data_IF_792557859080
#
_entry.id   IF_792557859080
#
_cell.length_a   1.000
_cell.length_b   1.000
_cell.length_c   1.000
_cell.angle_alpha   90.00
_cell.angle_beta   90.00
_cell.angle_gamma   90.00
#
_symmetry.space_group_name_H-M   'P 1'
#
loop_
_entity.id
_entity.type
_entity.pdbx_description
1 polymer ?
#
# COMPACT_ATOMS: atom_id res chain seq x y z
N UNK A 1 11.74 0.49 -11.74
CA UNK A 1 12.47 1.00 -12.84
C UNK A 1 13.74 0.89 -12.88
N UNK A 2 14.58 1.00 -12.00
CA UNK A 2 16.11 0.16 -11.72
C UNK A 2 15.88 -1.16 -12.31
N UNK A 3 15.13 -2.33 -12.10
CA UNK A 3 15.12 -3.86 -12.27
C UNK A 3 14.88 -3.85 -14.08
N UNK A 4 14.17 -2.92 -15.01
CA UNK A 4 14.56 -2.38 -16.25
C UNK A 4 15.75 -2.12 -16.78
N UNK A 5 16.27 -1.17 -16.31
CA UNK A 5 17.66 -0.41 -16.39
C UNK A 5 18.65 -1.67 -16.43
N UNK A 6 18.47 -2.50 -15.57
CA UNK A 6 19.62 -3.81 -15.89
C UNK A 6 19.16 -4.85 -16.54
N UNK A 7 17.74 -4.72 -17.67
CA UNK A 7 17.39 -5.67 -18.47
C UNK A 7 17.18 -7.18 -18.06
N UNK A 8 16.64 -7.31 -16.66
CA UNK A 8 16.01 -8.38 -16.04
C UNK A 8 14.74 -8.48 -17.13
N UNK A 9 14.80 -9.70 -16.86
CA UNK A 9 13.23 -10.47 -17.65
C UNK A 9 11.75 -9.51 -16.88
N UNK A 10 10.51 -9.69 -17.78
CA UNK A 10 9.84 -9.52 -16.51
C UNK A 10 9.18 -10.29 -15.81
N UNK A 11 9.54 -11.74 -15.73
CA UNK A 11 9.57 -12.88 -15.08
C UNK A 11 10.08 -12.47 -13.76
N UNK A 12 11.59 -12.46 -13.95
CA UNK A 12 12.42 -12.19 -13.17
C UNK A 12 12.14 -11.41 -12.29
N UNK A 13 11.49 -10.07 -12.76
CA UNK A 13 11.30 -8.85 -11.76
C UNK A 13 9.98 -9.09 -11.08
N UNK A 14 8.70 -9.40 -11.61
CA UNK A 14 7.64 -9.91 -10.93
C UNK A 14 7.82 -10.56 -9.99
N UNK A 15 9.05 -11.80 -10.18
CA UNK A 15 9.57 -13.03 -9.02
C UNK A 15 9.88 -12.06 -7.98
N UNK A 16 11.13 -11.23 -8.23
CA UNK A 16 11.46 -10.64 -7.39
C UNK A 16 10.83 -9.14 -6.47
N UNK A 17 9.76 -9.02 -7.11
CA UNK A 17 8.56 -7.88 -6.76
C UNK A 17 7.58 -8.75 -5.62
N UNK A 18 7.38 -10.39 -5.48
CA UNK A 18 6.37 -11.36 -4.89
C UNK A 18 7.30 -11.41 -3.63
N UNK A 19 8.63 -11.51 -3.62
CA UNK A 19 9.41 -11.67 -2.82
C UNK A 19 8.65 -10.42 -1.44
N UNK A 20 8.39 -9.30 -1.51
CA UNK A 20 8.03 -8.19 -0.73
C UNK A 20 6.09 -8.67 -0.08
N UNK A 21 5.53 -8.93 -0.72
CA UNK A 21 4.60 -9.70 -0.17
C UNK A 21 4.73 -11.47 0.63
N UNK A 22 5.48 -11.77 0.58
CA UNK A 22 6.22 -13.29 1.01
C UNK A 22 6.69 -12.81 2.31
N UNK A 23 7.12 -11.41 2.12
CA UNK A 23 7.92 -11.08 3.49
C UNK A 23 6.91 -9.93 4.60
N UNK A 24 5.79 -9.53 3.62
CA UNK A 24 4.64 -9.04 4.35
C UNK A 24 3.95 -10.01 5.50
N UNK A 25 3.68 -11.34 4.55
CA UNK A 25 2.93 -12.29 5.28
C UNK A 25 3.82 -12.79 6.10
N UNK A 26 4.70 -13.09 6.25
CA UNK A 26 5.64 -13.43 7.44
C UNK A 26 5.82 -12.77 8.57
N UNK A 27 5.78 -11.26 8.39
CA UNK A 27 6.05 -10.66 9.13
C UNK A 27 4.47 -10.44 9.62
N UNK A 28 3.33 -10.30 9.13
CA UNK A 28 2.16 -10.53 9.70
C UNK A 28 1.99 -11.59 10.70
N UNK A 29 2.73 -12.46 10.60
CA UNK A 29 1.90 -13.88 11.58
C UNK A 29 3.21 -13.66 12.82
N UNK A 30 4.26 -12.76 12.47
CA UNK A 30 5.19 -13.11 13.72
C UNK A 30 5.55 -11.84 14.27
N UNK A 31 4.75 -10.56 13.71
CA UNK A 31 5.45 -9.78 14.42
C UNK A 31 4.62 -8.97 15.91
N UNK A 32 3.21 -9.46 15.64
CA UNK A 32 2.85 -9.46 16.86
C UNK A 32 2.96 -10.25 17.99
N UNK A 33 3.73 -11.30 18.48
CA UNK A 33 4.26 -12.02 18.89
C UNK A 33 5.32 -11.18 19.34
N UNK A 34 6.66 -10.81 18.64
CA UNK A 34 7.53 -10.26 18.83
C UNK A 34 7.16 -8.69 19.83
N UNK A 35 6.48 -8.16 19.13
CA UNK A 35 5.58 -6.79 20.24
C UNK A 35 5.41 -6.85 21.64
N UNK A 36 4.92 -8.22 21.58
CA UNK A 36 4.56 -8.48 22.90
C UNK A 36 5.60 -8.74 23.84
N UNK A 37 6.84 -9.63 23.40
CA UNK A 37 7.50 -9.67 23.77
C UNK A 37 8.88 -8.69 24.31
N UNK A 38 9.03 -7.80 23.45
CA UNK A 38 10.11 -7.03 23.28
C UNK A 38 9.58 -5.74 23.36
N UNK A 39 8.24 -5.07 23.06
CA UNK A 39 7.73 -3.95 22.91
C UNK A 39 7.90 -2.87 21.73
N UNK A 40 6.88 -1.94 21.11
CA UNK A 40 6.67 -1.58 20.25
C UNK A 40 7.81 -0.96 19.73
N UNK A 41 8.37 0.09 21.09
CA UNK A 41 9.72 0.78 20.17
C UNK A 41 10.69 0.20 20.16
N UNK A 42 10.99 -0.57 20.34
CA UNK A 42 12.36 -1.65 20.05
C UNK A 42 12.04 -2.26 18.36
N UNK A 43 11.13 -2.66 18.68
CA UNK A 43 11.14 -3.17 17.24
C UNK A 43 10.68 -2.57 16.45
N UNK A 44 10.03 -1.32 16.41
CA UNK A 44 10.01 -0.42 15.37
C UNK A 44 11.66 -0.11 15.26
N UNK A 45 12.36 0.50 16.09
CA UNK A 45 13.68 0.63 16.06
C UNK A 45 14.73 -0.42 14.86
N UNK A 46 14.20 -1.80 15.69
CA UNK A 46 15.31 -2.61 14.68
C UNK A 46 14.37 -2.62 13.09
N UNK A 47 13.37 -2.94 12.58
CA UNK A 47 12.89 -2.93 11.59
C UNK A 47 12.95 -1.77 10.85
N UNK A 48 13.20 -0.95 11.42
CA UNK A 48 13.20 0.48 10.51
C UNK A 48 14.76 0.80 10.34
N UNK A 49 15.52 0.47 11.03
CA UNK A 49 17.22 0.08 10.89
C UNK A 49 16.97 -1.02 10.08
N UNK A 50 16.61 -2.31 9.87
CA UNK A 50 16.47 -3.09 8.59
C UNK A 50 16.38 -3.03 7.82
N UNK A 51 15.17 -2.02 7.29
CA UNK A 51 14.72 -1.24 6.14
C UNK A 51 16.07 -0.65 5.37
N UNK A 52 16.60 0.05 6.73
CA UNK A 52 17.29 0.94 5.74
C UNK A 52 18.47 0.63 5.15
N UNK A 53 18.97 -0.33 6.12
CA UNK A 53 19.78 -1.05 5.70
C UNK A 53 20.04 -2.32 4.43
N UNK A 54 18.97 -2.31 4.11
CA UNK A 54 18.36 -3.69 2.78
C UNK A 54 18.26 -3.04 1.82
N UNK A 55 17.87 -1.63 2.15
CA UNK A 55 17.62 -0.68 0.77
C UNK A 55 19.06 -0.86 0.21
N UNK A 56 20.01 -0.34 1.17
CA UNK A 56 21.17 0.21 1.14
C UNK A 56 21.49 -1.26 0.12
N UNK A 57 21.94 -2.39 0.48
CA UNK A 57 22.17 -3.66 0.19
C UNK A 57 21.70 -3.53 -1.37
N UNK A 58 20.67 -3.31 -1.63
CA UNK A 58 20.32 -3.34 -3.34
C UNK A 58 21.15 -2.68 -4.15
N UNK A 59 21.50 -1.63 -3.72
CA UNK A 59 22.57 -1.17 -5.09
C UNK A 59 23.98 -1.53 -4.87
N UNK A 60 24.18 -2.55 -3.95
CA UNK A 60 25.71 -3.04 -4.12
C UNK A 60 25.27 -4.61 -4.89
N UNK A 61 24.30 -4.75 -4.63
CA UNK A 61 24.36 -6.27 -5.30
C UNK A 61 23.03 -6.20 -6.42
N UNK A 62 23.38 -6.52 -7.71
CA UNK A 62 22.24 -6.39 -8.55
C UNK A 62 22.82 -7.70 -9.41
N UNK A 63 21.05 -8.54 -8.42
CA UNK A 63 21.02 -10.07 -8.94
C UNK A 63 20.03 -10.20 -8.29
N UNK A 64 18.51 -10.31 -9.27
CA UNK A 64 17.41 -11.58 -8.98
C UNK A 64 17.09 -11.87 -8.01
N UNK A 65 17.89 -13.08 -7.58
CA UNK A 65 17.42 -13.60 -6.45
C UNK A 65 18.29 -13.42 -4.89
N UNK A 66 19.33 -12.21 -5.31
CA UNK A 66 19.66 -11.38 -3.58
C UNK A 66 18.51 -9.87 -3.56
N UNK A 67 17.92 -9.34 -4.56
CA UNK A 67 17.14 -8.77 -4.86
C UNK A 67 15.50 -9.20 -4.41
N UNK A 68 14.94 -10.44 -4.79
CA UNK A 68 14.21 -11.39 -4.17
C UNK A 68 14.59 -11.34 -2.45
N UNK A 69 15.00 -11.90 -2.00
CA UNK A 69 15.91 -11.73 -0.26
C UNK A 69 15.49 -10.70 0.51
N UNK A 70 16.05 -9.58 -0.46
CA UNK A 70 16.25 -8.26 0.18
C UNK A 70 14.81 -7.74 0.04
N UNK A 71 13.81 -8.36 -0.57
CA UNK A 71 12.38 -7.95 -0.50
C UNK A 71 11.78 -8.31 0.15
N UNK A 72 11.88 -9.53 0.63
CA UNK A 72 11.22 -10.33 1.70
C UNK A 72 11.84 -9.49 3.06
N UNK A 73 13.00 -9.51 3.21
CA UNK A 73 13.47 -8.44 4.23
C UNK A 73 12.69 -7.32 4.12
N UNK A 74 12.39 -6.37 3.37
CA UNK A 74 11.76 -5.24 3.20
C UNK A 74 10.43 -5.47 3.71
N UNK A 75 9.72 -6.64 2.96
CA UNK A 75 8.10 -6.58 3.40
C UNK A 75 8.09 -7.40 5.02
N UNK A 76 9.21 -7.65 5.62
CA UNK A 76 8.95 -7.85 6.78
C UNK A 76 8.96 -6.85 7.54
N UNK A 77 9.52 -6.11 7.12
CA UNK A 77 10.33 -4.32 8.10
C UNK A 77 9.16 -3.69 7.83
N UNK A 78 8.55 -3.64 7.00
CA UNK A 78 7.32 -2.43 6.56
C UNK A 78 6.26 -2.94 7.39
N UNK A 79 5.35 -4.52 7.32
CA UNK A 79 4.69 -4.62 8.31
C UNK A 79 4.84 -4.23 9.56
N UNK A 80 5.30 -4.72 9.82
CA UNK A 80 5.90 -4.36 11.52
C UNK A 80 6.03 -2.76 12.10
N UNK A 81 6.42 -2.04 10.97
CA UNK A 81 6.79 -0.42 10.97
C UNK A 81 4.85 -0.01 10.85
N UNK A 82 3.93 -0.27 9.99
CA UNK A 82 2.67 -0.53 10.07
C UNK A 82 1.85 -0.83 10.90
N UNK A 83 2.01 -2.52 11.61
CA UNK A 83 1.92 -2.41 12.80
C UNK A 83 1.48 -1.86 13.74
N UNK A 84 2.95 -1.18 14.07
CA UNK A 84 3.38 -0.60 15.40
C UNK A 84 2.64 0.73 15.70
N UNK A 85 2.85 1.45 14.37
CA UNK A 85 1.77 2.74 14.13
C UNK A 85 0.44 2.56 14.11
N UNK A 86 0.31 1.51 13.62
CA UNK A 86 -1.41 1.80 13.69
C UNK A 86 -1.81 1.27 15.39
N UNK A 87 -1.18 0.35 15.98
CA UNK A 87 -1.71 -0.07 17.07
C UNK A 87 -1.38 1.21 18.14
N UNK A 88 -0.62 2.14 17.96
CA UNK A 88 -0.34 3.06 18.60
C UNK A 88 -1.32 4.28 17.91
N UNK A 89 -1.59 4.41 17.21
CA UNK A 89 -3.05 5.52 16.78
C UNK A 89 -4.31 4.87 16.88
N UNK A 90 -4.58 3.44 16.98
CA UNK A 90 -5.69 2.94 17.77
C UNK A 90 -5.60 3.67 19.21
N UNK A 91 -4.68 3.06 19.90
CA UNK A 91 -4.43 3.11 21.59
C UNK A 91 -4.80 4.43 22.02
N UNK A 92 -4.25 5.55 21.07
CA UNK A 92 -4.74 6.94 21.37
C UNK A 92 -6.19 7.34 21.02
N UNK A 93 -6.81 6.57 20.51
CA UNK A 93 -7.76 6.63 19.49
C UNK A 93 -9.44 6.27 20.14
N UNK A 94 -10.48 6.83 20.52
CA UNK A 94 -11.30 6.47 21.17
C UNK A 94 -12.68 6.23 20.22
N UNK A 95 -13.48 5.85 20.26
CA UNK A 95 -14.53 5.32 19.65
C UNK A 95 -15.40 6.87 18.70
N UNK A 96 -15.11 8.04 19.21
CA UNK A 96 -15.75 8.64 18.39
C UNK A 96 -14.74 9.78 17.55
N UNK A 97 -13.37 9.81 18.00
CA UNK A 97 -12.36 10.09 16.79
C UNK A 97 -11.64 8.87 15.91
N UNK A 98 -11.42 7.83 16.50
CA UNK A 98 -10.91 6.62 15.68
C UNK A 98 -10.88 6.96 13.85
N UNK A 99 -12.00 7.27 13.61
CA UNK A 99 -12.42 6.84 12.37
C UNK A 99 -11.47 8.25 11.84
N UNK A 100 -11.87 9.53 12.47
CA UNK A 100 -10.61 10.36 11.85
C UNK A 100 -9.13 10.34 12.12
N UNK A 101 -9.00 9.66 12.99
CA UNK A 101 -7.41 9.22 13.19
C UNK A 101 -6.91 8.44 12.15
N UNK A 102 -7.31 7.87 11.96
CA UNK A 102 -7.23 6.77 10.57
C UNK A 102 -7.38 6.89 9.09
N UNK A 103 -8.69 8.02 9.21
CA UNK A 103 -8.66 8.97 7.87
C UNK A 103 -7.36 9.85 7.81
N UNK A 104 -7.05 10.61 8.46
CA UNK A 104 -5.83 11.31 8.71
C UNK A 104 -4.22 10.71 8.42
N UNK A 105 -4.14 9.57 8.77
CA UNK A 105 -3.54 8.52 8.89
C UNK A 105 -3.65 7.88 7.27
N UNK A 106 -4.10 7.67 6.71
CA UNK A 106 -4.46 7.42 5.55
C UNK A 106 -3.84 8.49 4.37
N UNK A 107 -4.65 9.56 4.29
CA UNK A 107 -4.16 10.77 3.64
C UNK A 107 -2.66 11.08 3.77
N UNK A 108 -2.23 10.83 4.81
CA UNK A 108 -0.24 11.41 4.89
C UNK A 108 0.50 10.30 4.23
N UNK A 109 -0.40 8.54 4.26
CA UNK A 109 0.18 7.46 3.77
C UNK A 109 0.35 7.61 2.29
N UNK A 110 -1.06 8.08 1.90
CA UNK A 110 -1.17 8.20 0.62
C UNK A 110 -0.42 9.42 -0.17
N UNK A 111 -0.51 10.70 0.03
CA UNK A 111 -0.07 11.57 0.34
C UNK A 111 1.90 11.55 -0.09
N UNK A 112 2.33 11.07 0.85
CA UNK A 112 3.87 10.76 0.94
C UNK A 112 4.06 9.91 0.10
N UNK A 113 3.44 8.65 -0.15
CA UNK A 113 3.91 7.52 -0.71
C UNK A 113 3.56 8.43 -2.22
N UNK A 114 2.71 9.17 -3.41
CA UNK A 114 3.00 9.89 -4.10
C UNK A 114 4.15 11.49 -4.43
N UNK A 115 4.11 12.20 -3.80
CA UNK A 115 5.17 12.44 -3.20
C UNK A 115 6.77 12.43 -3.29
N UNK A 116 6.94 10.88 -2.49
CA UNK A 116 8.08 10.16 -2.65
C UNK A 116 8.72 9.67 -3.86
N UNK A 117 7.78 9.71 -4.66
CA UNK A 117 8.02 8.56 -6.48
C UNK A 117 8.49 10.68 -7.06
N UNK A 118 8.48 11.64 -6.72
CA UNK A 118 8.80 12.48 -6.98
C UNK A 118 10.35 12.84 -6.86
N UNK A 119 10.93 11.83 -5.78
CA UNK A 119 12.63 12.07 -5.68
C UNK A 119 12.72 11.44 -6.55
N UNK A 120 12.50 10.49 -7.21
CA UNK A 120 13.35 10.04 -8.41
C UNK A 120 13.77 10.71 -9.43
N UNK A 121 12.74 11.71 -9.69
CA UNK A 121 13.79 12.92 -10.68
C UNK A 121 14.56 13.78 -9.82
N UNK A 122 15.46 13.63 -8.67
CA UNK A 122 16.49 14.18 -8.14
C UNK A 122 18.06 13.28 -8.50
N UNK A 123 17.86 12.03 -9.21
CA UNK A 123 19.03 11.48 -9.43
C UNK A 123 18.53 10.58 -10.23
N UNK A 124 19.59 9.65 -11.33
CA UNK A 124 19.08 9.06 -12.55
C UNK A 124 18.68 7.54 -11.22
N UNK A 125 17.87 7.31 -11.90
CA UNK A 125 17.71 5.25 -10.97
C UNK A 125 18.86 4.19 -11.36
N UNK A 126 19.87 4.64 -12.30
CA UNK A 126 20.99 4.21 -12.40
C UNK A 126 21.80 4.15 -11.00
N UNK A 127 22.34 5.40 -10.22
CA UNK A 127 23.08 5.56 -9.76
C UNK A 127 22.21 4.75 -8.80
N UNK A 128 23.45 5.32 -7.23
CA UNK A 128 23.29 4.75 -6.16
C UNK A 128 22.63 6.06 -4.92
N UNK A 129 22.68 6.96 -5.54
CA UNK A 129 21.85 7.98 -5.07
C UNK A 129 20.33 7.83 -4.36
N UNK A 130 19.40 7.33 -5.48
CA UNK A 130 17.55 6.93 -4.27
C UNK A 130 18.03 6.12 -3.26
N UNK A 131 19.18 4.94 -3.46
CA UNK A 131 18.64 4.08 -2.53
C UNK A 131 19.39 4.86 -1.23
N UNK A 132 20.39 5.71 -1.25
CA UNK A 132 21.30 6.70 0.08
C UNK A 132 20.14 7.37 0.50
N UNK A 133 19.66 7.99 -0.43
CA UNK A 133 18.17 9.29 -0.06
C UNK A 133 17.19 8.51 1.03
N UNK A 134 17.08 7.23 0.38
CA UNK A 134 15.62 6.44 0.90
C UNK A 134 16.29 6.22 2.47
N UNK A 135 17.71 5.92 2.38
CA UNK A 135 17.95 4.97 3.91
C UNK A 135 18.08 5.74 4.78
N UNK A 136 18.55 7.71 4.03
CA UNK A 136 18.76 8.47 5.20
C UNK A 136 17.13 9.13 5.53
N UNK A 137 16.24 9.28 4.51
CA UNK A 137 15.00 9.66 5.34
C UNK A 137 14.06 7.90 6.34
N UNK A 138 14.68 6.88 5.86
CA UNK A 138 14.07 6.16 6.73
C UNK A 138 14.82 6.04 8.27
N UNK A 139 15.75 6.41 8.34
CA UNK A 139 16.82 6.56 9.43
C UNK A 139 16.52 7.86 10.34
N UNK A 140 16.22 8.82 10.03
CA UNK A 140 15.64 10.04 9.98
C UNK A 140 14.36 9.68 11.22
N UNK A 141 13.09 8.87 10.00
CA UNK A 141 12.04 8.26 10.77
C UNK A 141 12.01 8.00 11.89
N UNK A 142 13.32 7.11 12.72
CA UNK A 142 13.31 6.74 13.97
C UNK A 142 13.80 7.67 14.99
N UNK A 143 14.31 8.74 14.35
CA UNK A 143 14.32 9.84 15.52
C UNK A 143 13.00 10.11 17.08
N UNK A 144 11.89 10.33 15.98
CA UNK A 144 11.08 11.31 17.11
C UNK A 144 10.19 10.19 17.31
N UNK A 145 10.78 8.55 17.24
CA UNK A 145 10.11 7.71 18.18
C UNK A 145 10.60 7.34 19.40
N UNK A 146 12.13 7.50 18.77
CA UNK A 146 13.04 7.12 20.22
C UNK A 146 13.26 7.92 20.95
N UNK A 147 13.11 9.45 20.63
CA UNK A 147 12.74 10.46 21.80
C UNK A 147 11.40 10.73 22.48
N UNK A 148 10.77 9.98 22.33
CA UNK A 148 9.25 10.09 22.41
C UNK A 148 9.41 9.88 23.99
N UNK A 149 8.96 10.45 24.86
CA UNK A 149 8.56 9.98 26.33
C UNK A 149 7.57 9.79 26.57
N UNK A 150 6.27 9.32 25.80
CA UNK A 150 5.31 8.78 26.19
C UNK A 150 5.11 7.21 25.76
N UNK A 151 4.47 6.44 27.14
CA UNK A 151 4.36 4.96 26.98
C UNK A 151 3.51 4.71 26.00
N UNK A 152 4.25 3.09 25.43
CA UNK A 152 4.08 2.43 24.33
C UNK A 152 2.27 2.19 24.97
N UNK A 153 1.89 1.67 24.11
CA UNK A 153 0.80 1.28 23.76
C UNK A 153 0.89 -0.60 24.79
N UNK A 154 -0.18 -0.66 25.69
CA UNK A 154 0.37 -2.32 26.25
C UNK A 154 -0.96 -3.17 25.49
N UNK A 155 0.08 -4.03 25.15
CA UNK A 155 0.30 -5.03 23.87
C UNK A 155 -1.15 -5.90 24.51
N UNK A 156 -2.57 -5.95 24.23
CA UNK A 156 -2.85 -6.96 24.82
C UNK A 156 -2.88 -8.25 23.51
N UNK A 157 -2.29 -9.44 23.94
CA UNK A 157 -2.50 -10.47 23.44
C UNK A 157 -3.43 -10.76 22.67
N UNK A 158 -4.18 -10.27 21.40
CA UNK A 158 -4.66 -11.13 20.91
C UNK A 158 -5.01 -12.54 20.50
N UNK A 159 -5.91 -13.60 20.68
CA UNK A 159 -5.57 -14.49 19.99
C UNK A 159 -6.11 -14.50 18.47
N UNK A 160 -5.04 -14.56 17.76
CA UNK A 160 -5.31 -14.58 16.13
C UNK A 160 -6.36 -15.37 15.68
N UNK A 161 -7.09 -15.50 15.16
CA UNK A 161 -8.54 -15.89 14.56
C UNK A 161 -7.80 -16.99 12.96
N UNK A 162 -7.78 -18.00 12.49
CA UNK A 162 -7.21 -18.88 11.91
C UNK A 162 -8.52 -18.15 10.84
N UNK A 163 -7.98 -18.59 9.46
CA UNK A 163 -8.81 -18.14 8.18
C UNK A 163 -9.69 -18.85 8.02
N UNK A 164 -10.09 -19.72 8.62
CA UNK A 164 -11.47 -20.21 8.51
C UNK A 164 -12.48 -19.31 9.86
N UNK A 165 -11.94 -19.38 10.75
CA UNK A 165 -12.71 -18.52 12.24
C UNK A 165 -13.32 -17.28 11.20
N UNK A 166 -12.35 -16.44 10.67
CA UNK A 166 -12.13 -15.05 10.01
C UNK A 166 -13.33 -15.24 8.80
N UNK A 167 -13.46 -16.84 8.22
CA UNK A 167 -14.39 -16.61 6.64
C UNK A 167 -15.64 -16.98 7.51
N UNK A 168 -15.71 -17.87 8.19
CA UNK A 168 -17.04 -17.95 9.22
C UNK A 168 -17.85 -16.48 9.72
N UNK A 169 -16.86 -16.17 9.93
CA UNK A 169 -17.34 -14.50 10.79
C UNK A 169 -17.52 -13.54 9.61
N UNK A 170 -17.45 -13.17 8.47
CA UNK A 170 -17.43 -12.72 7.66
C UNK A 170 -16.88 -12.96 6.06
N UNK A 171 -17.37 -14.10 5.88
CA UNK A 171 -17.42 -14.38 4.33
C UNK A 171 -16.85 -13.30 3.63
N UNK A 172 -18.07 -12.35 3.16
CA UNK A 172 -18.07 -11.09 2.22
C UNK A 172 -16.73 -10.73 2.54
N UNK A 173 -16.55 -10.20 3.54
CA UNK A 173 -15.07 -8.79 4.12
C UNK A 173 -13.78 -9.99 3.64
N UNK A 174 -13.77 -11.14 3.80
CA UNK A 174 -12.50 -11.98 3.27
C UNK A 174 -12.19 -12.09 1.81
N UNK A 175 -13.35 -12.32 1.21
CA UNK A 175 -12.90 -12.50 -0.19
C UNK A 175 -13.04 -11.21 -0.90
N UNK A 176 -13.82 -9.78 -0.46
CA UNK A 176 -13.00 -8.73 -0.61
C UNK A 176 -12.25 -8.43 -0.59
N UNK A 177 -11.48 -8.55 0.67
CA UNK A 177 -10.14 -8.37 1.06
C UNK A 177 -9.11 -8.89 0.27
N UNK A 178 -9.11 -10.38 -0.27
CA UNK A 178 -7.75 -11.22 -0.86
C UNK A 178 -8.14 -10.26 -2.36
N UNK A 179 -9.21 -10.13 -2.96
CA UNK A 179 -9.69 -9.51 -4.57
C UNK A 179 -8.75 -8.42 -4.21
N UNK A 180 -9.43 -7.21 -3.14
CA UNK A 180 -8.91 -5.99 -3.21
C UNK A 180 -6.82 -5.88 -3.12
N UNK A 181 -6.76 -6.82 -2.21
CA UNK A 181 -4.81 -6.49 -2.03
C UNK A 181 -4.47 -7.74 -3.18
N UNK A 182 -5.22 -8.21 -4.02
CA UNK A 182 -4.83 -8.51 -5.09
C UNK A 182 -4.60 -7.51 -5.99
N UNK A 183 -5.42 -6.93 -6.35
CA UNK A 183 -5.65 -5.88 -7.38
C UNK A 183 -4.46 -4.21 -7.00
N UNK A 184 -4.44 -4.18 -5.73
CA UNK A 184 -3.59 -2.93 -4.96
C UNK A 184 -2.14 -3.40 -5.33
N UNK A 185 -1.98 -5.33 -4.74
CA UNK A 185 -0.23 -5.03 -4.92
C UNK A 185 -0.13 -5.20 -6.10
N UNK A 186 -0.56 -5.64 -6.86
CA UNK A 186 -0.42 -5.82 -9.02
C UNK A 186 0.01 -4.07 -9.42
N UNK A 187 -0.86 -3.01 -9.14
CA UNK A 187 -1.46 -1.76 -9.00
C UNK A 187 0.04 -1.04 -8.95
N UNK A 188 0.33 -1.31 -7.56
CA UNK A 188 1.62 -0.42 -6.81
C UNK A 188 2.72 -1.06 -7.01
N UNK A 189 2.70 -2.13 -7.29
CA UNK A 189 4.13 -2.76 -7.67
C UNK A 189 4.34 -3.12 -9.53
N UNK A 190 3.67 -3.61 -10.15
CA UNK A 190 4.12 -3.53 -11.20
C UNK A 190 3.32 -2.33 -12.36
N UNK A 191 2.94 -0.78 -11.81
CA UNK A 191 2.50 0.16 -12.88
C UNK A 191 3.64 0.61 -13.29
N UNK A 192 4.76 1.27 -12.24
CA UNK A 192 5.93 2.10 -12.13
C UNK A 192 6.93 1.00 -13.36
N UNK A 193 6.98 -0.45 -13.20
CA UNK A 193 7.57 -1.46 -14.46
C UNK A 193 6.75 -1.36 -15.63
N UNK A 194 5.42 -1.22 -15.58
CA UNK A 194 4.94 -1.26 -16.98
C UNK A 194 4.89 -0.11 -17.67
N UNK A 195 5.00 0.89 -17.14
CA UNK A 195 5.11 2.04 -17.60
C UNK A 195 6.35 2.74 -18.08
N UNK A 196 7.56 2.12 -17.49
CA UNK A 196 8.98 1.74 -17.68
C UNK A 196 8.84 1.14 -19.03
N UNK A 197 8.22 0.01 -18.86
CA UNK A 197 8.00 -1.27 -20.99
C UNK A 197 7.29 -0.60 -22.07
N UNK A 198 6.26 0.75 -21.25
CA UNK A 198 6.08 1.84 -22.49
C UNK A 198 6.91 2.61 -22.36
N UNK A 199 8.05 2.95 -22.52
CA UNK A 199 9.10 4.26 -22.58
C UNK A 199 8.58 5.32 -22.25
N UNK A 200 8.46 5.18 -20.76
CA UNK A 200 7.62 6.59 -19.95
C UNK A 200 8.62 6.98 -19.89
N UNK A 201 9.07 8.16 -19.34
CA UNK A 201 9.81 9.19 -18.82
C UNK A 201 9.73 9.05 -17.72
N UNK A 202 10.83 9.08 -16.65
CA UNK A 202 11.25 9.26 -14.96
C UNK A 202 9.90 10.10 -14.19
N UNK A 203 9.45 11.27 -15.06
CA UNK A 203 8.95 11.94 -15.03
C UNK A 203 7.25 11.67 -14.76
N UNK A 204 6.88 11.15 -16.19
CA UNK A 204 6.00 10.67 -16.49
C UNK A 204 5.62 9.49 -15.17
N UNK A 205 6.49 8.73 -15.30
CA UNK A 205 6.20 7.28 -14.33
C UNK A 205 5.97 7.94 -12.48
N UNK A 206 6.84 8.96 -12.32
CA UNK A 206 6.30 9.87 -11.12
C UNK A 206 5.08 10.55 -10.68
N UNK A 207 4.84 11.01 -11.87
CA UNK A 207 3.44 11.62 -12.17
C UNK A 207 2.16 10.59 -12.16
N UNK A 208 2.45 9.74 -12.83
CA UNK A 208 1.16 8.83 -12.79
C UNK A 208 1.18 8.17 -11.37
N UNK A 209 2.16 7.79 -10.97
CA UNK A 209 1.89 7.31 -9.64
C UNK A 209 1.66 8.08 -8.75
N UNK A 210 2.06 9.16 -8.29
CA UNK A 210 1.61 11.25 -7.93
C UNK A 210 0.25 10.76 -7.95
N UNK A 211 -0.42 10.65 -9.21
CA UNK A 211 -1.61 10.57 -9.36
C UNK A 211 -2.76 9.83 -8.99
N UNK A 212 -2.32 8.25 -8.86
CA UNK A 212 -2.79 7.17 -8.17
C UNK A 212 -3.02 7.40 -6.67
N UNK A 213 -1.56 8.04 -5.96
CA UNK A 213 -1.84 8.22 -4.77
C UNK A 213 -2.45 9.13 -4.57
N UNK A 214 -2.97 10.25 -4.75
CA UNK A 214 -3.24 11.91 -4.65
C UNK A 214 -4.62 11.76 -4.94
N UNK A 215 -5.10 11.02 -5.51
CA UNK A 215 -6.27 10.58 -5.91
C UNK A 215 -7.04 9.28 -5.37
N UNK A 216 -6.36 8.81 -4.80
CA UNK A 216 -6.52 7.34 -3.39
C UNK A 216 -7.09 8.67 -2.03
N UNK A 217 -6.40 9.47 -1.73
CA UNK A 217 -6.23 10.57 -0.75
C UNK A 217 -7.35 11.32 -0.31
N UNK A 218 -7.55 11.78 -1.85
CA UNK A 218 -8.66 12.66 -1.98
C UNK A 218 -9.66 11.94 -1.57
N UNK A 219 -10.39 10.74 -2.63
CA UNK A 219 -11.32 9.75 -2.04
C UNK A 219 -11.86 9.09 -1.10
N UNK A 220 -11.25 9.45 -0.10
CA UNK A 220 -11.42 8.39 0.99
C UNK A 220 -12.06 9.39 1.75
N UNK A 221 -11.99 10.93 1.74
CA UNK A 221 -13.48 11.93 2.44
C UNK A 221 -14.88 11.31 1.68
N UNK A 222 -14.78 12.00 0.45
CA UNK A 222 -15.92 11.46 -0.29
C UNK A 222 -16.52 10.27 -0.01
N UNK A 223 -16.12 8.94 -0.66
CA UNK A 223 -16.65 8.21 -0.76
C UNK A 223 -16.73 7.53 1.04
N UNK A 224 -16.18 7.56 2.01
CA UNK A 224 -16.32 7.37 3.44
C UNK A 224 -17.36 8.04 4.18
N UNK A 225 -18.08 9.42 3.59
CA UNK A 225 -19.04 9.90 3.85
C UNK A 225 -20.26 9.28 3.05
N UNK A 226 -20.37 9.45 1.70
CA UNK A 226 -21.27 8.18 1.43
C UNK A 226 -21.78 6.90 2.11
N UNK A 227 -20.31 6.02 2.54
CA UNK A 227 -20.52 5.09 3.38
C UNK A 227 -21.55 5.24 4.36
N UNK A 228 -21.32 6.51 5.50
CA UNK A 228 -22.31 6.64 6.36
C UNK A 228 -23.77 7.26 6.41
N UNK A 229 -24.08 7.58 4.86
CA UNK A 229 -25.19 7.88 4.64
C UNK A 229 -26.00 6.86 3.71
N UNK A 230 -24.83 5.96 3.15
CA UNK A 230 -25.85 5.12 2.31
C UNK A 230 -25.47 3.81 3.03
N UNK A 231 -26.72 2.62 2.44
CA UNK A 231 -25.64 1.41 2.67
C UNK A 231 -24.22 0.85 2.27
N UNK A 232 -23.60 0.65 3.01
CA UNK A 232 -22.22 0.29 2.80
C UNK A 232 -21.85 -0.75 1.17
N UNK A 233 -23.08 -1.32 1.69
CA UNK A 233 -22.52 -2.82 0.37
C UNK A 233 -22.68 -2.13 -0.94
N UNK A 234 -24.08 -0.98 -1.08
CA UNK A 234 -24.24 -0.52 -2.54
C UNK A 234 -23.01 0.98 -2.78
N UNK A 235 -22.20 1.05 -1.53
CA UNK A 235 -21.40 1.90 -2.39
C UNK A 235 -20.20 0.98 -2.23
N UNK A 236 -19.69 0.16 -2.09
CA UNK A 236 -19.23 -0.86 -2.26
C UNK A 236 -19.07 -1.39 -3.82
N UNK A 237 -20.69 -2.09 -3.96
CA UNK A 237 -20.78 -2.34 -5.48
C UNK A 237 -20.62 -1.34 -6.62
N UNK A 238 -20.93 0.12 -6.31
CA UNK A 238 -20.95 1.24 -7.14
C UNK A 238 -19.23 1.69 -7.73
N UNK A 239 -18.90 1.50 -6.20
CA UNK A 239 -17.09 2.00 -6.64
C UNK A 239 -16.17 0.69 -7.07
N UNK A 240 -16.63 -0.48 -6.78
CA UNK A 240 -16.83 -1.52 -7.45
C UNK A 240 -16.35 -1.53 -9.00
N UNK A 241 -18.10 -1.19 -9.43
CA UNK A 241 -18.34 -1.25 -10.95
C UNK A 241 -17.33 0.26 -11.36
N UNK A 242 -17.50 1.38 -11.05
CA UNK A 242 -17.02 2.58 -11.37
C UNK A 242 -15.80 1.83 -11.52
N UNK A 243 -14.68 1.40 -10.32
CA UNK A 243 -13.27 0.76 -11.14
C UNK A 243 -13.16 -0.21 -12.02
N UNK A 244 -13.75 -0.74 -12.52
CA UNK A 244 -14.48 -1.48 -13.41
C UNK A 244 -14.61 -1.00 -14.74
N UNK A 245 -15.38 0.16 -14.59
CA UNK A 245 -14.97 0.65 -16.18
C UNK A 245 -14.11 1.36 -16.39
N UNK A 246 -13.61 2.11 -15.29
CA UNK A 246 -12.28 2.82 -15.12
C UNK A 246 -10.80 1.62 -15.92
N UNK A 247 -10.79 0.53 -15.85
CA UNK A 247 -9.81 -0.29 -15.65
C UNK A 247 -10.03 -0.47 -17.42
N UNK A 248 -11.56 -0.48 -17.63
CA UNK A 248 -11.45 -1.01 -19.28
C UNK A 248 -11.36 0.20 -20.21
N UNK A 249 -11.26 1.48 -19.44
CA UNK A 249 -11.07 2.44 -20.22
C UNK A 249 -9.33 2.66 -19.99
N UNK A 250 -8.87 2.11 -18.94
CA UNK A 250 -7.19 2.02 -19.20
C UNK A 250 -6.64 1.29 -20.43
N UNK A 251 -7.44 0.16 -20.10
CA UNK A 251 -7.10 -1.01 -21.64
C UNK A 251 -7.27 -0.24 -22.82
N UNK A 252 -8.16 0.14 -23.69
CA UNK A 252 -8.79 1.12 -24.22
C UNK A 252 -7.92 1.90 -24.64
N UNK A 253 -7.58 2.96 -23.82
CA UNK A 253 -6.44 4.07 -24.38
C UNK A 253 -5.21 3.39 -24.40
N UNK A 254 -4.43 2.13 -23.69
CA UNK A 254 -3.28 1.70 -23.85
C UNK A 254 -3.26 1.23 -25.43
N UNK A 255 -4.10 0.47 -25.52
CA UNK A 255 -4.69 0.02 -27.28
C UNK A 255 -4.67 0.91 -28.13
N UNK A 256 -4.96 2.02 -28.10
CA UNK A 256 -5.02 3.51 -28.61
C UNK A 256 -3.32 4.22 -28.83
N UNK A 257 -2.70 4.09 -27.79
CA UNK A 257 -1.33 4.55 -28.05
C UNK A 257 -0.50 3.46 -29.13
N UNK A 258 -0.86 2.83 -29.36
CA UNK A 258 0.04 1.55 -30.27
C UNK A 258 -0.42 2.25 -31.92
N UNK A 259 -1.43 2.98 -31.78
CA UNK A 259 -1.70 3.51 -33.24
C UNK A 259 -0.60 4.83 -33.93
N UNK A 260 -0.40 4.83 -35.01
CA UNK A 260 0.21 6.11 -35.56
C UNK A 260 0.34 7.57 -35.03
N UNK A 261 -0.64 7.87 -35.07
CA UNK A 261 -1.23 9.54 -34.62
C UNK A 261 -1.79 9.58 -33.37
N UNK A 262 -1.47 8.78 -32.47
CA UNK A 262 -2.11 9.04 -31.26
C UNK A 262 -0.99 9.04 -29.80
N UNK A 263 -0.01 9.48 -29.98
CA UNK A 263 1.05 8.76 -28.66
C UNK A 263 0.61 10.54 -27.68
N UNK A 264 0.55 11.44 -27.85
CA UNK A 264 1.11 12.05 -26.93
C UNK A 264 -0.89 12.50 -25.50
N UNK A 265 -1.68 12.22 -27.16
CA UNK A 265 -3.67 12.88 -26.24
C UNK A 265 -3.95 11.26 -25.93
N UNK A 266 -3.00 9.96 -25.93
CA UNK A 266 -3.76 9.28 -25.76
C UNK A 266 -3.05 8.52 -24.55
N UNK A 267 -1.69 8.92 -23.97
CA UNK A 267 -1.37 9.55 -22.77
C UNK A 267 -2.19 9.96 -21.54
N UNK A 268 -2.75 10.92 -21.96
CA UNK A 268 -3.27 11.75 -21.29
C UNK A 268 -4.81 11.19 -21.04
N UNK A 269 -5.20 10.59 -21.54
CA UNK A 269 -6.73 9.63 -21.46
C UNK A 269 -6.32 8.61 -20.50
N UNK A 270 -4.86 7.77 -20.59
CA UNK A 270 -4.37 6.86 -19.75
C UNK A 270 -4.33 7.15 -18.25
N UNK A 271 -3.72 8.63 -18.13
CA UNK A 271 -3.51 9.28 -16.60
C UNK A 271 -4.81 9.46 -16.43
N UNK A 272 -6.09 9.89 -17.06
CA UNK A 272 -6.88 10.50 -16.40
C UNK A 272 -7.78 9.17 -16.27
N UNK A 273 -7.73 7.81 -16.75
CA UNK A 273 -8.97 6.68 -16.79
C UNK A 273 -8.20 6.24 -15.61
N UNK A 274 -6.83 5.98 -15.44
CA UNK A 274 -6.08 5.60 -13.83
C UNK A 274 -6.22 6.37 -12.86
N UNK A 275 -6.51 7.50 -12.68
CA UNK A 275 -6.60 8.28 -11.85
C UNK A 275 -8.15 8.28 -11.48
N UNK A 276 -9.21 7.87 -12.14
CA UNK A 276 -10.35 7.51 -11.75
C UNK A 276 -10.67 6.20 -11.34
N UNK A 277 -9.56 5.43 -11.88
CA UNK A 277 -9.54 4.46 -11.43
C UNK A 277 -8.93 3.90 -10.03
N UNK A 278 -8.22 4.94 -9.36
CA UNK A 278 -7.42 4.85 -8.20
C UNK A 278 -8.71 5.82 -7.39
N UNK A 279 -9.47 6.61 -7.80
CA UNK A 279 -10.46 7.16 -7.48
C UNK A 279 -11.75 6.16 -6.51
N UNK A 280 -11.99 5.41 -7.20
CA UNK A 280 -12.67 4.61 -7.57
C UNK A 280 -12.85 3.31 -6.06
N UNK A 281 -11.05 2.75 -6.28
CA UNK A 281 -10.58 1.62 -6.08
C UNK A 281 -10.17 1.27 -5.05
N UNK A 282 -9.07 2.78 -4.24
CA UNK A 282 -8.46 2.91 -2.98
C UNK A 282 -9.15 2.74 -2.07
N UNK A 283 -10.48 3.85 -1.84
CA UNK A 283 -11.10 3.88 -0.71
C UNK A 283 -12.25 2.30 -0.24
N UNK A 284 -11.90 1.40 -1.31
CA UNK A 284 -12.25 0.32 -0.68
C UNK A 284 -12.05 -0.49 0.28
N UNK A 285 -10.20 0.04 0.87
CA UNK A 285 -9.71 -1.05 1.86
C UNK A 285 -10.50 -0.20 3.43
N UNK A 286 -10.81 0.68 3.39
CA UNK A 286 -11.41 1.70 4.45
C UNK A 286 -13.05 0.95 4.43
N UNK A 287 -13.74 0.58 3.44
CA UNK A 287 -14.69 -0.31 3.81
C UNK A 287 -15.12 -1.20 3.53
N UNK A 288 -14.09 -2.04 3.09
CA UNK A 288 -14.10 -3.58 3.27
C UNK A 288 -13.66 -3.78 4.97
N UNK A 289 -13.07 -3.07 5.22
CA UNK A 289 -12.26 -2.80 6.82
C UNK A 289 -13.04 -2.64 7.85
N UNK A 290 -13.77 -1.90 7.43
CA UNK A 290 -15.40 -1.16 8.06
C UNK A 290 -16.34 -2.11 8.39
N UNK A 291 -15.99 -3.14 7.15
CA UNK A 291 -17.27 -4.07 7.48
C UNK A 291 -17.21 -5.60 7.76
N UNK A 292 -15.44 -5.63 7.70
CA UNK A 292 -14.65 -6.70 9.22
C UNK A 292 -14.95 -5.87 10.43
N UNK A 293 -14.99 -4.79 11.00
CA UNK A 293 -14.69 -4.43 11.98
C UNK A 293 -16.39 -4.49 12.59
N UNK A 294 -17.40 -3.92 12.32
CA UNK A 294 -18.74 -4.28 12.14
C UNK A 294 -18.93 -5.96 12.69
N UNK A 295 -18.86 -6.88 12.01
CA UNK A 295 -19.23 -7.84 12.14
C UNK A 295 -18.73 -8.77 13.56
N UNK A 296 -17.14 -8.42 13.71
CA UNK A 296 -16.92 -8.78 14.88
C UNK A 296 -17.53 -8.08 15.95
N UNK A 297 -17.50 -6.74 16.13
CA UNK A 297 -18.33 -6.04 17.49
C UNK A 297 -20.29 -6.66 17.63
N UNK A 298 -20.29 -6.53 16.30
CA UNK A 298 -22.12 -6.77 16.38
C UNK A 298 -22.38 -7.91 16.18
N UNK A 299 -22.03 -8.73 17.37
CA UNK A 299 -23.23 -9.58 17.81
C UNK A 299 -24.62 -9.62 17.45
N UNK A 300 -24.54 -8.66 18.03
CA UNK A 300 -26.37 -7.98 18.06
C UNK A 300 -27.11 -7.10 16.99
N UNK A 301 -26.59 -6.09 16.68
CA UNK A 301 -27.24 -5.45 15.45
C UNK A 301 -26.23 -4.86 13.85
N UNK A 302 -26.65 -5.29 13.27
CA UNK A 302 -26.56 -5.16 11.65
C UNK A 302 -25.77 -5.22 10.60
N UNK A 303 -26.09 -5.32 9.24
CA UNK A 303 -26.32 -6.16 8.40
C UNK A 303 -25.20 -6.33 7.06
N UNK A 304 -24.27 -6.62 7.19
CA UNK A 304 -23.41 -6.83 6.52
C UNK A 304 -23.12 -8.70 6.26
N UNK A 305 -24.07 -9.23 7.02
CA UNK A 305 -24.16 -10.69 7.27
C UNK A 305 -24.87 -11.50 6.26
N UNK A 306 -26.22 -11.09 5.91
CA UNK A 306 -27.15 -11.29 4.92
C UNK A 306 -26.58 -11.59 3.62
#
# INVERSE_FOLDING_TARGET
VRAVQENFSLTATGFMMSGYFVGYFIGAATIPNLISRVGHIRVFAAFASLASLVILIHSIFINPFVWFILRVLTGVSMVCIYTVAESWLNDRSNNKNRGSVLSIYMVILYSTMGIGMFLLNFSSPENYQPFILVSIITSLALIPILLTKKKPPTFKKIKAMSLRELYEASPFGMVSSLFYGTIQSALFTLLAVYAASMNFSIFEISFVTFLLAISGAVSQFPIGKLSDIYDRRLVIVIVTFGAAIFSICCIFSVGLMYLPEGHATTKNWFFLFLTLFSFCSLPMFSLILACLLYTSDAADDTPCVD
#
